data_IF_434308784228
#
_entry.id   IF_434308784228
#
_cell.length_a   1.000
_cell.length_b   1.000
_cell.length_c   1.000
_cell.angle_alpha   90.00
_cell.angle_beta   90.00
_cell.angle_gamma   90.00
#
_symmetry.space_group_name_H-M   'P 1'
#
loop_
_entity.id
_entity.type
_entity.pdbx_description
1 polymer ?
#
# COMPACT_ATOMS: atom_id res chain seq x y z
N UNK A 1 4.71 12.76 -13.89
CA UNK A 1 4.22 12.18 -12.26
C UNK A 1 5.47 11.76 -11.80
N UNK A 2 5.70 12.76 -10.61
CA UNK A 2 6.94 12.18 -9.51
C UNK A 2 6.62 11.19 -8.39
N UNK A 3 7.34 9.92 -8.11
CA UNK A 3 6.93 8.64 -7.49
C UNK A 3 8.25 8.07 -6.68
N UNK A 4 7.91 8.57 -5.26
CA UNK A 4 8.87 7.70 -4.67
C UNK A 4 8.40 6.75 -4.02
N UNK A 5 9.30 5.81 -3.90
CA UNK A 5 9.02 4.00 -3.77
C UNK A 5 10.05 3.86 -2.77
N UNK A 6 9.42 3.35 -1.51
CA UNK A 6 9.97 3.35 -0.11
C UNK A 6 9.99 1.76 0.30
N UNK A 7 10.62 1.31 1.13
CA UNK A 7 10.81 -0.16 1.52
C UNK A 7 11.74 -0.42 2.35
N UNK A 8 11.17 -1.62 3.19
CA UNK A 8 12.78 -1.98 4.13
C UNK A 8 13.30 -3.18 2.82
N UNK A 9 15.00 -2.86 3.18
CA UNK A 9 15.71 -4.13 2.43
C UNK A 9 14.92 -5.72 2.12
N UNK A 10 15.44 -6.39 0.85
CA UNK A 10 14.62 -7.34 0.32
C UNK A 10 12.88 -7.24 0.41
N UNK A 11 12.09 -6.35 0.47
CA UNK A 11 11.08 -6.13 0.66
C UNK A 11 10.63 -5.65 -1.38
N UNK A 12 11.64 -5.78 -2.11
CA UNK A 12 11.37 -6.31 -3.40
C UNK A 12 11.07 -3.90 -4.28
N UNK A 13 11.16 -3.69 -3.68
CA UNK A 13 11.28 -1.62 -3.90
C UNK A 13 11.98 -0.91 -5.07
N UNK A 14 12.77 -1.71 -4.90
CA UNK A 14 13.74 -1.79 -6.74
C UNK A 14 13.58 -2.60 -7.36
N UNK A 15 13.26 -3.57 -7.79
CA UNK A 15 12.71 -4.38 -8.75
C UNK A 15 11.20 -3.53 -8.92
N UNK A 16 10.27 -3.34 -8.20
CA UNK A 16 8.62 -2.65 -8.69
C UNK A 16 9.60 -0.68 -9.01
N UNK A 17 10.43 0.05 -8.59
CA UNK A 17 11.13 1.21 -9.01
C UNK A 17 11.69 0.39 -10.75
N UNK A 18 12.27 -0.40 -11.11
CA UNK A 18 12.39 -0.61 -12.05
C UNK A 18 11.18 -1.36 -12.85
N UNK A 19 10.47 -2.01 -12.50
CA UNK A 19 9.30 -2.51 -13.54
C UNK A 19 7.95 -1.15 -14.07
N UNK A 20 8.34 -0.51 -12.70
CA UNK A 20 7.23 0.32 -12.95
C UNK A 20 7.80 1.95 -14.25
N UNK A 21 8.94 1.55 -14.60
CA UNK A 21 9.87 2.69 -15.13
C UNK A 21 9.74 2.47 -16.65
N UNK A 22 9.74 0.80 -16.49
CA UNK A 22 9.40 0.12 -17.58
C UNK A 22 8.12 0.24 -18.47
N UNK A 23 6.75 0.35 -17.88
CA UNK A 23 5.73 -0.21 -18.43
C UNK A 23 5.30 1.23 -18.62
N UNK A 24 5.93 2.69 -17.98
CA UNK A 24 5.49 4.04 -17.88
C UNK A 24 6.22 4.82 -17.30
N UNK A 25 7.29 4.68 -18.83
CA UNK A 25 8.70 5.67 -18.92
C UNK A 25 8.32 6.99 -18.60
N UNK A 26 6.95 7.58 -18.71
CA UNK A 26 6.83 9.19 -18.86
C UNK A 26 6.71 9.05 -16.70
N UNK A 27 6.86 8.18 -16.25
CA UNK A 27 6.94 8.40 -14.46
C UNK A 27 8.58 8.89 -14.23
N UNK A 28 7.99 9.78 -13.28
CA UNK A 28 10.19 9.73 -12.62
C UNK A 28 9.55 9.06 -11.49
N UNK A 29 10.56 7.62 -11.33
CA UNK A 29 10.73 6.97 -10.17
C UNK A 29 11.67 7.34 -9.35
N UNK A 30 11.98 7.65 -8.51
CA UNK A 30 12.78 7.62 -7.01
C UNK A 30 13.03 6.37 -6.19
N UNK A 31 14.07 5.24 -6.26
CA UNK A 31 14.25 4.18 -5.58
C UNK A 31 14.92 4.64 -4.59
N UNK A 32 13.90 4.45 -3.04
CA UNK A 32 13.76 4.74 -1.63
C UNK A 32 15.32 6.17 -1.92
N UNK A 33 14.39 7.22 -1.66
CA UNK A 33 15.20 8.21 -1.74
C UNK A 33 14.95 8.92 0.18
N UNK A 34 15.97 9.19 0.44
CA UNK A 34 15.63 10.04 2.04
C UNK A 34 14.58 10.49 2.15
N UNK A 35 13.65 9.74 3.29
CA UNK A 35 11.93 10.48 3.87
C UNK A 35 12.19 11.80 4.13
N UNK A 36 13.58 12.77 4.39
CA UNK A 36 14.01 14.05 4.09
C UNK A 36 13.76 14.86 3.53
N UNK A 37 13.63 14.61 2.31
CA UNK A 37 14.10 15.53 0.87
C UNK A 37 13.19 15.33 -0.13
N UNK A 38 11.62 14.12 0.90
CA UNK A 38 10.62 14.25 -0.02
C UNK A 38 9.82 15.17 -0.11
N UNK A 39 9.46 16.39 0.96
CA UNK A 39 9.03 17.17 0.97
C UNK A 39 9.29 18.48 -0.37
N UNK A 40 10.41 18.49 -0.19
CA UNK A 40 11.31 18.98 -1.18
C UNK A 40 11.23 18.99 -2.91
N UNK A 41 11.31 17.74 -2.97
CA UNK A 41 11.36 16.53 -3.98
C UNK A 41 10.31 17.04 -4.90
N UNK A 42 9.13 17.13 -4.60
CA UNK A 42 7.50 17.79 -5.14
C UNK A 42 7.00 16.69 -5.94
N UNK A 43 7.16 15.02 -4.70
CA UNK A 43 6.76 14.03 -4.86
C UNK A 43 5.08 13.69 -5.47
N UNK A 44 4.67 13.46 -6.24
CA UNK A 44 3.07 13.46 -6.00
C UNK A 44 2.62 11.87 -5.47
N UNK A 45 3.31 11.20 -5.13
CA UNK A 45 2.60 9.77 -4.63
C UNK A 45 3.63 9.32 -4.09
N UNK A 46 3.76 8.94 -2.92
CA UNK A 46 4.66 7.98 -1.94
C UNK A 46 4.06 6.61 -2.35
N UNK A 47 4.99 5.62 -2.31
CA UNK A 47 4.47 3.92 -2.11
C UNK A 47 5.16 3.65 -1.54
N UNK A 48 4.75 2.64 -0.07
CA UNK A 48 5.55 1.95 0.73
C UNK A 48 5.89 0.41 0.28
N UNK A 49 6.27 -0.11 -0.36
CA UNK A 49 6.53 -1.97 -0.84
C UNK A 49 6.10 -2.49 0.88
N UNK A 50 5.38 -3.25 0.93
CA UNK A 50 5.04 -4.16 1.95
C UNK A 50 5.79 -5.53 2.21
N UNK A 51 5.83 -6.24 3.42
CA UNK A 51 6.45 -7.40 3.99
C UNK A 51 5.67 -8.44 4.07
N UNK A 52 5.45 -8.80 2.65
CA UNK A 52 4.55 -10.00 2.09
C UNK A 52 5.35 -10.88 1.33
N UNK A 53 6.88 -10.89 1.75
CA UNK A 53 7.73 -11.97 0.76
C UNK A 53 7.93 -12.49 2.02
N UNK A 54 7.97 -14.25 1.79
CA UNK A 54 8.84 -15.08 2.58
C UNK A 54 10.20 -14.68 2.84
N UNK A 55 10.34 -15.05 4.55
CA UNK A 55 12.05 -14.79 5.04
C UNK A 55 12.12 -13.13 5.12
N UNK A 56 11.08 -12.86 6.15
CA UNK A 56 11.12 -11.42 7.29
C UNK A 56 11.58 -11.79 8.29
N UNK A 57 12.77 -11.10 8.15
CA UNK A 57 13.60 -10.73 9.57
C UNK A 57 13.08 -9.74 10.45
N UNK A 58 13.56 -9.37 11.44
CA UNK A 58 13.06 -8.62 12.46
C UNK A 58 13.66 -7.43 11.94
N UNK A 59 14.47 -7.20 11.54
CA UNK A 59 15.35 -5.82 11.40
C UNK A 59 14.98 -5.31 10.41
N UNK A 60 14.19 -6.27 9.40
CA UNK A 60 13.10 -5.90 8.38
C UNK A 60 12.00 -4.88 8.62
N UNK A 61 11.19 -5.49 9.86
CA UNK A 61 10.21 -5.02 10.36
C UNK A 61 10.19 -4.13 11.50
N UNK A 62 11.35 -4.00 11.76
CA UNK A 62 12.15 -2.66 12.12
C UNK A 62 11.96 -1.43 11.49
N UNK A 63 12.72 -1.96 10.54
CA UNK A 63 12.98 -0.81 9.19
C UNK A 63 11.58 -0.75 8.64
N UNK A 64 10.41 -1.08 8.15
CA UNK A 64 9.32 -0.56 7.89
C UNK A 64 8.54 -0.20 9.20
N UNK A 65 8.64 -0.32 10.18
CA UNK A 65 7.78 0.00 11.31
C UNK A 65 8.92 1.70 11.09
N UNK A 66 9.78 1.76 11.38
CA UNK A 66 10.43 3.25 11.78
C UNK A 66 10.48 3.98 10.32
N UNK A 67 10.28 3.49 8.88
CA UNK A 67 9.98 4.18 7.45
C UNK A 67 8.63 4.30 7.27
N UNK A 68 7.24 3.53 7.83
CA UNK A 68 6.22 3.72 8.98
C UNK A 68 6.19 5.45 9.34
N UNK A 69 6.43 5.02 11.04
CA UNK A 69 6.82 6.12 11.72
C UNK A 69 7.34 7.95 11.30
N UNK A 70 8.47 7.77 10.48
CA UNK A 70 8.60 8.81 9.67
C UNK A 70 7.54 9.18 8.89
N UNK A 71 7.36 8.53 8.18
CA UNK A 71 6.34 9.52 6.89
C UNK A 71 4.82 9.61 7.85
N UNK A 72 4.61 9.31 8.55
CA UNK A 72 3.51 9.77 9.63
C UNK A 72 3.96 10.73 10.23
N UNK A 73 5.23 11.11 10.81
CA UNK A 73 5.38 12.23 11.75
C UNK A 73 6.04 13.38 10.84
N UNK A 74 5.81 13.28 9.47
CA UNK A 74 6.43 14.03 8.28
C UNK A 74 5.22 14.45 7.55
N UNK A 75 4.01 13.83 8.24
CA UNK A 75 2.52 14.41 7.55
C UNK A 75 2.54 13.86 6.19
N UNK A 76 3.07 12.74 5.51
CA UNK A 76 3.60 12.48 4.15
C UNK A 76 2.46 11.27 3.93
N UNK A 77 1.16 11.83 3.14
CA UNK A 77 0.07 10.56 2.57
C UNK A 77 1.00 9.18 2.28
N UNK A 78 0.77 8.01 2.07
CA UNK A 78 1.06 6.81 1.40
C UNK A 78 0.35 5.88 1.07
N UNK A 79 0.72 5.43 -0.08
CA UNK A 79 0.07 4.01 -0.18
C UNK A 79 0.36 2.83 -0.22
N UNK A 80 0.37 1.52 0.89
CA UNK A 80 1.05 0.46 0.61
C UNK A 80 0.83 -0.16 -0.40
N UNK A 81 2.03 -0.80 -1.03
CA UNK A 81 1.83 -2.18 -2.13
C UNK A 81 2.23 -3.33 -1.42
N UNK A 82 1.59 -4.41 -1.76
CA UNK A 82 1.40 -5.87 -1.38
C UNK A 82 1.20 -6.68 -2.58
N UNK A 83 1.81 -7.71 -3.00
CA UNK A 83 1.78 -9.02 -4.16
C UNK A 83 3.39 -8.72 -4.06
N UNK A 84 3.83 -9.93 -5.26
CA UNK A 84 5.11 -10.57 -5.70
C UNK A 84 5.07 -10.16 -6.77
N UNK A 85 6.43 -9.83 -7.35
CA UNK A 85 6.55 -9.34 -9.11
C UNK A 85 5.36 -9.10 -9.52
N UNK A 86 4.91 -9.29 -11.09
CA UNK A 86 3.83 -9.05 -11.54
C UNK A 86 2.41 -8.11 -10.84
N UNK A 87 2.21 -9.13 -9.31
CA UNK A 87 0.52 -8.74 -8.99
C UNK A 87 1.15 -6.86 -7.70
N UNK A 88 2.46 -7.26 -7.45
CA UNK A 88 3.15 -6.09 -6.85
C UNK A 88 3.04 -4.84 -8.19
N UNK A 89 3.37 -5.14 -9.08
CA UNK A 89 3.35 -4.19 -10.23
C UNK A 89 1.95 -3.17 -10.59
N UNK A 90 1.11 -4.53 -10.51
CA UNK A 90 -0.51 -4.43 -10.80
C UNK A 90 -1.02 -3.50 -9.71
N UNK A 91 -0.84 -3.67 -7.88
CA UNK A 91 -1.21 -3.32 -7.02
C UNK A 91 -0.98 -1.71 -7.25
N UNK A 92 0.67 -1.45 -7.88
CA UNK A 92 1.38 0.07 -7.75
C UNK A 92 0.37 0.74 -8.56
N UNK A 93 0.43 0.16 -9.89
CA UNK A 93 -0.45 0.83 -11.24
C UNK A 93 -1.84 1.45 -10.67
N UNK A 94 -2.60 0.87 -9.65
CA UNK A 94 -3.91 0.85 -9.22
C UNK A 94 -3.64 2.47 -8.17
N UNK A 95 -2.54 2.00 -7.79
CA UNK A 95 -2.71 3.30 -6.39
C UNK A 95 -2.09 4.82 -7.73
N UNK A 96 -1.33 4.11 -8.32
CA UNK A 96 -1.28 5.15 -9.87
C UNK A 96 -1.56 6.43 -10.04
N UNK A 97 -2.33 5.31 -11.40
CA UNK A 97 -3.83 5.74 -12.20
C UNK A 97 -4.68 4.77 -11.61
N UNK A 98 -5.63 5.14 -10.61
CA UNK A 98 -6.50 4.61 -10.36
C UNK A 98 -7.87 4.88 -11.57
N UNK A 99 -7.88 3.77 -12.17
CA UNK A 99 -8.58 3.58 -13.33
C UNK A 99 -9.84 4.14 -13.27
N UNK A 100 -10.75 4.64 -13.65
CA UNK A 100 -12.30 4.72 -14.09
C UNK A 100 -13.42 3.94 -13.80
N UNK A 101 -12.27 2.68 -13.21
CA UNK A 101 -13.12 1.74 -12.66
C UNK A 101 -14.39 2.45 -11.65
N UNK A 102 -15.79 2.21 -11.51
CA UNK A 102 -16.83 2.39 -10.62
C UNK A 102 -15.55 2.22 -8.97
N UNK A 103 -15.83 3.09 -8.72
CA UNK A 103 -15.08 3.51 -7.20
C UNK A 103 -15.35 2.28 -6.04
N UNK A 104 -14.28 1.26 -5.53
CA UNK A 104 -14.37 0.72 -4.38
C UNK A 104 -15.51 0.65 -3.33
N UNK A 105 -16.42 0.08 -3.90
CA UNK A 105 -18.16 0.15 -2.88
C UNK A 105 -17.42 -0.35 -1.59
N UNK A 106 -16.56 -0.22 -0.92
CA UNK A 106 -16.18 0.28 0.02
C UNK A 106 -15.05 1.35 0.25
N UNK A 107 -15.88 2.09 0.60
CA UNK A 107 -15.55 3.50 1.18
C UNK A 107 -15.31 3.36 2.64
N UNK A 108 -14.46 2.47 3.08
CA UNK A 108 -14.34 2.24 4.75
C UNK A 108 -13.60 3.83 5.03
N UNK A 109 -14.19 4.75 5.07
CA UNK A 109 -13.59 5.90 6.07
C UNK A 109 -14.35 5.03 7.33
N UNK A 110 -14.49 4.73 8.23
CA UNK A 110 -15.08 4.21 9.28
C UNK A 110 -14.07 5.15 10.27
N UNK A 111 -14.25 6.67 10.81
CA UNK A 111 -13.70 7.31 12.04
C UNK A 111 -13.33 6.62 13.01
N UNK A 112 -13.46 5.32 13.01
CA UNK A 112 -13.85 4.43 14.37
C UNK A 112 -13.07 3.14 14.19
N UNK A 113 -12.69 2.87 12.91
CA UNK A 113 -11.72 1.42 12.71
C UNK A 113 -10.67 1.25 13.14
N UNK A 114 -10.24 2.05 13.97
CA UNK A 114 -8.90 1.96 15.28
C UNK A 114 -9.45 1.06 16.55
N UNK A 115 -11.00 0.91 16.86
CA UNK A 115 -11.46 0.07 18.09
C UNK A 115 -11.69 -0.92 17.48
N UNK A 116 -11.53 -2.36 18.61
CA UNK A 116 -11.39 -3.37 18.76
C UNK A 116 -12.94 -3.99 18.39
N UNK A 117 -13.94 -3.03 19.01
CA UNK A 117 -15.22 -3.38 19.10
C UNK A 117 -15.85 -3.58 17.73
N UNK A 118 -15.53 -2.41 16.99
CA UNK A 118 -15.84 -2.14 15.76
C UNK A 118 -15.37 -3.23 14.65
N UNK A 119 -14.30 -3.76 14.85
CA UNK A 119 -13.61 -4.65 14.00
C UNK A 119 -14.32 -6.44 14.65
N UNK A 120 -14.38 -6.58 16.05
CA UNK A 120 -15.42 -7.77 16.06
C UNK A 120 -16.84 -7.57 15.70
N UNK A 121 -17.48 -6.45 15.90
CA UNK A 121 -18.74 -6.33 15.37
C UNK A 121 -18.66 -6.76 13.52
N UNK A 122 -18.28 -5.94 12.74
CA UNK A 122 -17.84 -6.35 11.27
C UNK A 122 -18.16 -7.93 11.54
N UNK A 123 -17.05 -8.24 11.96
CA UNK A 123 -16.68 -9.85 11.99
C UNK A 123 -17.56 -10.63 11.95
N UNK A 124 -18.43 -10.85 13.27
CA UNK A 124 -19.46 -11.14 13.41
C UNK A 124 -21.11 -10.87 12.75
N UNK A 125 -21.11 -10.12 12.01
CA UNK A 125 -21.77 -9.41 11.19
C UNK A 125 -21.90 -10.34 9.96
N UNK A 126 -20.98 -10.75 9.32
CA UNK A 126 -19.88 -11.23 8.42
C UNK A 126 -20.37 -12.81 8.20
N UNK A 127 -19.91 -12.95 9.05
CA UNK A 127 -20.26 -14.88 9.51
C UNK A 127 -22.41 -15.22 9.70
N UNK A 128 -22.63 -13.92 10.09
CA UNK A 128 -24.48 -14.11 10.19
C UNK A 128 -24.75 -13.81 8.82
N UNK A 129 -24.72 -13.16 8.02
CA UNK A 129 -24.76 -13.23 6.69
C UNK A 129 -24.89 -14.41 5.46
N UNK A 130 -23.44 -15.09 6.20
CA UNK A 130 -23.20 -16.27 5.45
C UNK A 130 -24.07 -17.61 6.05
N UNK A 131 -24.64 -17.12 6.57
CA UNK A 131 -25.49 -17.96 7.08
C UNK A 131 -27.03 -18.12 6.29
N UNK A 132 -27.62 -16.64 5.67
CA UNK A 132 -28.42 -16.14 4.77
C UNK A 132 -28.74 -16.44 3.53
N UNK A 133 -27.89 -16.87 3.06
CA UNK A 133 -27.97 -16.69 1.72
C UNK A 133 -28.15 -18.01 0.52
N UNK A 134 -28.74 -18.17 0.67
CA UNK A 134 -28.97 -19.67 -0.44
C UNK A 134 -30.69 -20.14 -0.86
N UNK A 135 -31.54 -19.08 -1.29
CA UNK A 135 -32.29 -19.64 -1.91
C UNK A 135 -32.64 -20.44 -3.24
N UNK A 136 -33.19 -21.70 -3.49
CA UNK A 136 -33.34 -22.52 -4.45
C UNK A 136 -33.87 -21.88 -5.37
N UNK A 137 -33.26 -22.42 -7.08
CA UNK A 137 -34.36 -22.36 -8.28
C UNK A 137 -34.47 -23.88 -8.06
#
# INVERSE_FOLDING_TARGET
>A
MKIAILGAPGSGKTWLAQALQQHRPELQISDNPPIATLPSSRVDRILLTGLDLPGITPTQQETDSALRAALQQAGLAYGVVYGQGAQRLAQALRLITPEDGPAPRWTGLCEKCADPDCEFRLFTGLKGLKAAGRPAS
#
